data_IF_133594192841
#
_entry.id   IF_133594192841
#
_cell.length_a   1.000
_cell.length_b   1.000
_cell.length_c   1.000
_cell.angle_alpha   90.00
_cell.angle_beta   90.00
_cell.angle_gamma   90.00
#
_symmetry.space_group_name_H-M   'P 1'
#
loop_
_entity.id
_entity.type
_entity.pdbx_description
1 polymer ?
#
# COMPACT_ATOMS: atom_id res chain seq x y z
N UNK A 1 -17.30 22.58 19.42
CA UNK A 1 -17.89 22.80 18.01
C UNK A 1 -16.99 22.49 17.43
N UNK A 2 -16.13 23.28 17.58
CA UNK A 2 -15.21 23.79 16.26
C UNK A 2 -14.02 22.84 15.99
N UNK A 3 -13.62 22.56 17.27
CA UNK A 3 -12.83 21.77 17.19
C UNK A 3 -12.45 20.56 16.48
N UNK A 4 -13.48 19.87 15.94
CA UNK A 4 -13.38 18.62 15.47
C UNK A 4 -12.87 19.23 14.25
N UNK A 5 -12.70 20.05 13.54
CA UNK A 5 -11.79 20.70 12.63
C UNK A 5 -10.49 19.92 12.73
N UNK A 6 -9.69 20.38 14.04
CA UNK A 6 -8.39 19.85 14.31
C UNK A 6 -8.65 18.10 13.32
N UNK A 7 -9.34 17.64 13.41
CA UNK A 7 -8.83 16.27 13.13
C UNK A 7 -8.76 16.01 11.72
N UNK A 8 -9.07 17.07 11.02
CA UNK A 8 -8.73 17.30 9.68
C UNK A 8 -7.34 17.19 9.59
N UNK A 9 -6.55 17.54 10.49
CA UNK A 9 -4.98 17.71 10.13
C UNK A 9 -4.94 16.36 9.85
N UNK A 10 -5.04 15.20 10.18
CA UNK A 10 -4.98 13.93 9.89
C UNK A 10 -5.22 13.29 8.66
N UNK A 11 -4.08 13.19 7.71
CA UNK A 11 -4.12 12.44 6.85
C UNK A 11 -5.37 11.27 7.05
N UNK A 12 -6.39 11.30 6.11
CA UNK A 12 -7.15 9.82 6.32
C UNK A 12 -6.32 8.63 5.98
N UNK A 13 -5.35 8.70 4.85
CA UNK A 13 -4.90 7.42 4.71
C UNK A 13 -3.35 7.50 5.64
N UNK A 14 -2.98 6.76 6.61
CA UNK A 14 -1.84 6.81 7.23
C UNK A 14 -0.61 6.03 5.82
N UNK A 15 0.49 6.34 6.20
CA UNK A 15 2.03 5.94 5.55
C UNK A 15 1.70 4.77 5.65
N UNK A 16 1.75 3.72 4.57
CA UNK A 16 2.04 2.31 5.33
C UNK A 16 3.30 2.34 4.75
N UNK A 17 3.54 1.33 5.67
CA UNK A 17 4.92 0.18 5.47
C UNK A 17 5.03 -0.86 5.13
N UNK A 18 4.09 -1.63 4.82
CA UNK A 18 3.86 -3.21 4.37
C UNK A 18 2.44 -3.55 3.73
N UNK A 19 2.25 -4.35 2.54
CA UNK A 19 1.93 -4.72 1.57
C UNK A 19 1.42 -6.11 1.55
N UNK A 20 0.39 -6.57 2.12
CA UNK A 20 -0.18 -8.05 2.09
C UNK A 20 -0.97 -8.20 0.99
N UNK A 21 -0.89 -9.44 0.17
CA UNK A 21 -1.71 -9.64 -1.20
C UNK A 21 -2.26 -11.21 -1.09
N UNK A 22 -3.56 -11.36 -0.67
CA UNK A 22 -4.45 -12.36 -1.33
C UNK A 22 -5.21 -12.45 -2.31
N UNK A 23 -4.92 -13.76 -2.21
CA UNK A 23 -6.24 -13.54 -3.71
C UNK A 23 -7.98 -14.39 -2.97
N UNK A 24 -8.83 -14.44 -3.61
CA UNK A 24 -10.28 -15.05 -2.64
C UNK A 24 -10.85 -15.11 -3.83
N UNK A 25 -11.83 -16.33 -3.35
CA UNK A 25 -12.86 -16.90 -4.23
C UNK A 25 -13.46 -15.33 -4.93
N UNK A 26 -13.71 -14.59 -4.56
CA UNK A 26 -14.33 -13.03 -4.98
C UNK A 26 -13.19 -12.29 -5.88
N UNK A 27 -11.93 -12.01 -5.79
CA UNK A 27 -11.01 -11.30 -6.32
C UNK A 27 -9.88 -10.99 -5.42
N UNK A 28 -9.27 -10.13 -5.40
CA UNK A 28 -8.10 -10.15 -4.90
C UNK A 28 -7.78 -9.36 -3.85
N UNK A 29 -7.21 -9.33 -2.59
CA UNK A 29 -7.27 -8.74 -1.64
C UNK A 29 -6.60 -8.30 -0.72
N UNK A 30 -6.23 -6.89 -0.16
CA UNK A 30 -5.26 -6.10 0.40
C UNK A 30 -5.23 -6.14 1.73
N UNK A 31 -4.56 -5.71 2.26
CA UNK A 31 -3.87 -4.97 3.60
C UNK A 31 -3.08 -4.40 4.17
N UNK A 32 -3.06 -3.21 4.24
CA UNK A 32 -1.60 -2.17 3.63
C UNK A 32 -1.78 -1.94 5.60
N UNK A 33 -0.24 -2.26 6.29
CA UNK A 33 -0.15 -1.93 7.23
C UNK A 33 0.41 -0.65 7.55
N UNK A 34 0.07 0.20 8.35
CA UNK A 34 0.77 1.58 8.81
C UNK A 34 1.76 1.81 9.76
N UNK A 35 2.81 2.71 9.57
CA UNK A 35 3.75 2.91 10.62
C UNK A 35 2.87 3.12 12.27
N UNK A 36 2.07 3.32 12.16
CA UNK A 36 0.99 3.53 13.27
C UNK A 36 0.36 2.00 13.66
N UNK A 37 0.98 1.06 13.35
CA UNK A 37 0.20 -0.45 13.70
C UNK A 37 -1.37 -0.10 13.39
N UNK A 38 -2.07 0.43 12.60
CA UNK A 38 -3.04 0.39 11.69
C UNK A 38 -3.07 -0.66 10.65
N UNK A 39 -4.02 -1.31 10.00
CA UNK A 39 -4.24 -1.85 8.90
C UNK A 39 -5.94 -1.50 8.31
N UNK A 40 -5.41 -1.45 6.86
CA UNK A 40 -6.35 -0.68 5.86
C UNK A 40 -6.18 -1.98 5.58
N UNK A 41 -7.58 -2.43 5.43
CA UNK A 41 -8.06 -3.49 4.10
C UNK A 41 -9.10 -3.57 3.08
N UNK A 42 -9.02 -3.88 1.69
CA UNK A 42 -9.75 -3.49 0.79
C UNK A 42 -9.85 -4.88 -0.29
N UNK A 43 -10.90 -4.50 -1.23
CA UNK A 43 -11.11 -5.28 -2.49
C UNK A 43 -9.99 -4.58 -3.56
N UNK A 44 -8.84 -5.13 -4.31
CA UNK A 44 -8.13 -4.98 -5.40
C UNK A 44 -8.89 -5.11 -6.44
N UNK A 45 -9.35 -3.80 -6.75
CA UNK A 45 -9.92 -2.85 -8.02
C UNK A 45 -9.45 -3.44 -9.37
N UNK A 46 -10.29 -3.86 -10.29
CA UNK A 46 -9.91 -4.66 -11.97
C UNK A 46 -9.48 -5.41 -11.52
N UNK A 47 -9.10 -6.22 -11.01
CA UNK A 47 -7.85 -7.09 -11.04
C UNK A 47 -9.22 -8.94 -11.22
N UNK A 48 -9.42 -9.70 -11.95
CA UNK A 48 -10.72 -10.68 -11.51
C UNK A 48 -9.89 -11.44 -10.48
N UNK A 49 -10.61 -13.01 -9.78
CA UNK A 49 -9.79 -13.46 -8.94
C UNK A 49 -8.71 -14.67 -9.43
N UNK A 50 -9.12 -14.68 -10.94
CA UNK A 50 -8.08 -15.87 -11.44
C UNK A 50 -6.85 -14.67 -12.15
N UNK A 51 -6.79 -13.88 -12.10
CA UNK A 51 -5.59 -13.27 -12.62
C UNK A 51 -4.43 -13.68 -12.69
N UNK A 52 -3.43 -13.60 -13.02
CA UNK A 52 -1.54 -14.05 -12.82
C UNK A 52 -1.61 -13.23 -11.75
N UNK A 53 -0.96 -13.64 -10.62
CA UNK A 53 -0.14 -12.90 -9.26
C UNK A 53 0.55 -12.00 -9.65
N UNK A 54 1.29 -12.37 -10.82
CA UNK A 54 2.31 -10.94 -11.41
C UNK A 54 1.12 -9.69 -11.52
N UNK A 55 0.39 -9.91 -12.35
CA UNK A 55 -0.66 -8.80 -12.37
C UNK A 55 -1.21 -8.32 -11.24
N UNK A 56 -1.56 -8.88 -10.07
CA UNK A 56 -2.33 -8.47 -9.30
C UNK A 56 -1.15 -8.09 -8.28
N UNK A 57 -0.05 -8.65 -8.54
CA UNK A 57 1.09 -7.62 -7.76
C UNK A 57 1.42 -6.19 -8.36
N UNK A 58 1.38 -5.80 -9.26
CA UNK A 58 1.88 -4.59 -10.59
C UNK A 58 0.36 -4.09 -9.99
N UNK A 59 -0.56 -4.33 -10.18
CA UNK A 59 -2.02 -3.66 -10.01
C UNK A 59 -1.97 -3.20 -8.30
N UNK A 60 -1.46 -4.00 -7.47
CA UNK A 60 -1.48 -3.61 -5.73
C UNK A 60 -0.46 -2.31 -5.90
N UNK A 61 0.78 -2.56 -6.18
CA UNK A 61 1.81 -1.60 -6.23
C UNK A 61 1.32 -0.03 -6.71
N UNK A 62 0.74 -0.54 -7.62
CA UNK A 62 0.60 0.61 -8.46
C UNK A 62 -0.76 1.72 -7.70
N UNK A 63 -1.52 0.86 -7.06
CA UNK A 63 -2.38 1.62 -6.20
C UNK A 63 -2.11 2.20 -5.32
N UNK A 64 -0.71 1.44 -4.20
CA UNK A 64 -0.52 1.82 -3.07
C UNK A 64 0.70 3.12 -3.54
N UNK A 65 1.77 2.94 -4.70
CA UNK A 65 2.23 4.35 -4.70
C UNK A 65 1.26 5.49 -5.30
N UNK A 66 0.26 5.46 -5.76
CA UNK A 66 -0.96 6.08 -6.02
C UNK A 66 -1.80 7.16 -5.05
N UNK A 67 -1.76 6.01 -4.19
CA UNK A 67 -2.31 6.74 -2.78
C UNK A 67 -1.50 7.16 -1.98
N UNK A 68 -0.50 6.64 -2.17
CA UNK A 68 0.82 7.69 -0.95
C UNK A 68 1.11 8.59 -2.23
N UNK A 69 1.14 8.96 -3.01
CA UNK A 69 1.44 9.95 -3.66
C UNK A 69 0.65 11.22 -3.25
N UNK A 70 -1.07 10.82 -3.55
CA UNK A 70 -2.52 11.53 -3.56
C UNK A 70 -2.33 11.96 -2.06
N UNK A 71 -2.20 11.48 -0.81
CA UNK A 71 -2.25 11.68 0.42
C UNK A 71 -0.97 12.21 1.10
N UNK A 72 -0.08 11.88 0.74
CA UNK A 72 1.76 12.24 1.48
C UNK A 72 2.10 12.94 0.36
N UNK A 73 2.35 13.57 -0.96
CA UNK A 73 2.95 13.70 -1.87
C UNK A 73 4.33 13.64 -1.54
N UNK A 74 4.48 11.89 -1.70
CA UNK A 74 5.84 11.49 -1.66
C UNK A 74 5.71 10.00 -2.44
N UNK A 75 6.72 9.33 -3.03
CA UNK A 75 7.21 8.69 -3.58
C UNK A 75 7.22 6.88 -3.21
N UNK A 76 6.86 5.86 -3.06
CA UNK A 76 7.31 5.08 -2.75
C UNK A 76 7.93 3.79 -3.56
N UNK A 77 8.75 2.99 -3.00
CA UNK A 77 9.05 1.97 -3.80
C UNK A 77 8.32 0.44 -3.00
N UNK A 78 7.55 -0.47 -4.11
CA UNK A 78 6.97 -1.58 -3.31
C UNK A 78 8.12 -2.52 -3.75
N UNK A 79 8.45 -3.26 -2.55
CA UNK A 79 9.67 -4.16 -2.84
C UNK A 79 9.12 -5.62 -2.26
N UNK A 80 8.35 -6.70 -3.66
CA UNK A 80 8.00 -7.26 -2.63
C UNK A 80 9.02 -8.74 -2.37
N UNK A 81 8.46 -9.52 -1.24
CA UNK A 81 9.62 -10.89 -0.89
C UNK A 81 9.87 -11.62 -1.55
N UNK A 82 10.03 -12.61 -1.26
CA UNK A 82 9.78 -14.23 -1.92
C UNK A 82 8.49 -14.30 -1.39
N UNK A 83 7.85 -15.56 -1.92
CA UNK A 83 6.84 -16.23 -1.21
C UNK A 83 6.57 -16.88 -0.67
N UNK A 84 6.42 -16.78 0.82
CA UNK A 84 6.15 -18.30 1.33
C UNK A 84 5.41 -19.85 0.38
N UNK A 85 4.13 -18.63 -0.08
CA UNK A 85 3.39 -19.88 -0.34
C UNK A 85 2.41 -19.12 -1.87
N UNK A 86 1.77 -19.88 -2.54
CA UNK A 86 1.21 -18.81 -3.13
C UNK A 86 -0.20 -18.69 -3.16
N UNK A 87 -0.18 -18.25 -2.01
CA UNK A 87 -1.63 -17.94 -1.66
C UNK A 87 -1.50 -16.50 -0.88
N UNK A 88 -0.25 -15.86 -0.26
CA UNK A 88 -0.06 -14.68 -0.25
C UNK A 88 1.19 -14.43 -0.65
N UNK A 89 1.17 -12.64 -1.01
CA UNK A 89 2.48 -12.32 -1.15
C UNK A 89 2.68 -10.90 -0.26
N UNK A 90 3.78 -10.86 0.08
CA UNK A 90 3.91 -9.44 0.88
C UNK A 90 5.15 -8.66 0.40
N UNK A 91 5.16 -7.34 0.21
CA UNK A 91 6.04 -6.34 0.06
C UNK A 91 6.24 -4.98 1.06
N UNK A 92 7.35 -4.19 1.02
CA UNK A 92 7.80 -3.60 1.65
C UNK A 92 7.82 -2.30 1.35
N UNK A 93 7.29 -1.31 1.47
CA UNK A 93 6.95 -0.43 1.16
C UNK A 93 7.90 0.84 1.69
N UNK A 94 8.75 1.47 0.81
CA UNK A 94 9.84 1.98 1.22
C UNK A 94 9.83 3.53 0.66
N UNK A 95 9.62 4.90 1.55
CA UNK A 95 9.58 6.17 1.33
C UNK A 95 10.98 6.15 0.37
N UNK A 96 10.44 6.51 -0.85
CA UNK A 96 11.49 7.23 -1.65
C UNK A 96 11.93 8.70 -1.47
N UNK A 97 10.60 9.52 -1.08
CA UNK A 97 10.38 10.63 -2.02
C UNK A 97 11.55 11.36 -0.86
N UNK A 98 11.97 12.55 -1.48
CA UNK A 98 12.80 13.64 -0.69
C UNK A 98 13.82 13.01 -0.11
N UNK A 99 13.51 12.21 0.23
CA UNK A 99 14.79 11.67 1.39
C UNK A 99 15.74 11.95 0.12
N UNK A 100 16.01 11.48 -0.23
CA UNK A 100 16.55 11.38 -0.89
C UNK A 100 17.66 11.95 -1.45
N UNK A 101 17.41 12.38 -0.69
CA UNK A 101 18.12 12.93 -1.35
C UNK A 101 18.75 12.84 -0.68
N UNK A 102 18.76 12.47 -0.57
CA UNK A 102 19.26 12.62 0.42
C UNK A 102 20.56 12.20 0.18
N UNK A 103 20.57 12.32 -0.14
CA UNK A 103 20.93 11.79 0.08
C UNK A 103 21.75 11.11 -0.05
N UNK A 104 22.07 11.45 -0.02
CA UNK A 104 22.86 11.83 -0.18
C UNK A 104 24.20 11.52 -0.04
N UNK A 105 24.58 11.37 -0.36
CA UNK A 105 24.88 11.34 -0.37
C UNK A 105 26.03 11.59 -0.19
#
# INVERSE_FOLDING_TARGET
VRRRREKKRRPPFPLPHALVLLPTPHGWRYSLLDVRSGMTCGALPDVPAEADPRKARAAAARMVTQLVRQFHQTDVDVVWEPPHDDRSWTAQVRVLGGAGKESQP
#
